data_IF_366265843109
#
_entry.id   IF_366265843109
#
_cell.length_a   1.000
_cell.length_b   1.000
_cell.length_c   1.000
_cell.angle_alpha   90.00
_cell.angle_beta   90.00
_cell.angle_gamma   90.00
#
_symmetry.space_group_name_H-M   'P 1'
#
loop_
_entity.id
_entity.type
_entity.pdbx_description
1 polymer ?
#
# COMPACT_ATOMS: atom_id res chain seq x y z
N UNK A 1 -17.08 -8.00 18.91
CA UNK A 1 -15.46 -7.41 19.10
C UNK A 1 -15.39 -6.34 17.66
N UNK A 2 -15.98 -5.10 17.54
CA UNK A 2 -16.47 -4.13 16.36
C UNK A 2 -14.97 -4.51 15.93
N UNK A 3 -14.79 -5.17 14.83
CA UNK A 3 -13.63 -5.04 13.78
C UNK A 3 -13.22 -3.43 13.67
N UNK A 4 -11.61 -3.12 13.92
CA UNK A 4 -11.50 -2.26 13.96
C UNK A 4 -11.33 -1.12 12.04
N UNK A 5 -12.02 -0.29 12.19
CA UNK A 5 -12.54 0.39 10.98
C UNK A 5 -11.11 0.44 10.63
N UNK A 6 -10.62 -0.26 9.70
CA UNK A 6 -9.36 -0.27 8.59
C UNK A 6 -9.51 0.89 8.14
N UNK A 7 -8.56 1.54 9.07
CA UNK A 7 -8.69 3.46 8.23
C UNK A 7 -7.45 2.84 7.31
N UNK A 8 -7.98 3.32 5.82
CA UNK A 8 -7.00 3.14 4.66
C UNK A 8 -5.79 4.04 4.41
N UNK A 9 -4.67 3.24 4.65
CA UNK A 9 -3.92 4.14 4.40
C UNK A 9 -3.35 5.07 3.50
N UNK A 10 -2.87 6.48 4.06
CA UNK A 10 -2.22 7.14 2.49
C UNK A 10 -0.78 6.67 2.24
N UNK A 11 -1.17 7.03 0.83
CA UNK A 11 0.58 7.05 0.40
C UNK A 11 1.98 7.42 1.31
N UNK A 12 1.64 8.58 2.67
CA UNK A 12 3.13 8.86 3.25
C UNK A 12 2.94 8.03 4.54
N UNK A 13 1.62 7.22 5.04
CA UNK A 13 1.96 6.38 5.74
C UNK A 13 2.50 4.95 5.52
N UNK A 14 1.81 4.60 3.75
CA UNK A 14 2.23 3.44 3.66
C UNK A 14 3.86 3.69 3.10
N UNK A 15 4.64 4.69 2.73
CA UNK A 15 5.68 4.77 2.65
C UNK A 15 6.48 5.34 3.82
N UNK A 16 6.13 5.53 4.46
CA UNK A 16 6.82 5.41 6.15
C UNK A 16 6.89 4.23 6.99
N UNK A 17 5.91 3.04 6.49
CA UNK A 17 5.81 1.44 6.94
C UNK A 17 6.75 0.74 6.01
N UNK A 18 6.98 1.15 4.39
CA UNK A 18 7.96 0.43 4.15
C UNK A 18 9.27 1.07 3.71
N UNK A 19 9.21 1.99 4.44
CA UNK A 19 10.77 3.25 4.55
C UNK A 19 11.55 3.38 3.39
N UNK A 20 10.15 3.72 2.00
CA UNK A 20 10.25 4.09 0.79
C UNK A 20 9.34 5.76 0.66
N UNK A 21 10.26 6.18 -0.56
CA UNK A 21 9.36 7.58 -0.30
C UNK A 21 7.91 7.82 -0.88
N UNK A 22 7.14 8.88 -0.50
CA UNK A 22 5.90 8.60 -1.15
C UNK A 22 5.58 8.92 -2.46
N UNK A 23 6.03 9.23 -3.27
CA UNK A 23 5.95 9.23 -4.60
C UNK A 23 6.52 7.82 -5.03
N UNK A 24 7.23 6.87 -4.99
CA UNK A 24 7.30 5.60 -4.78
C UNK A 24 5.98 4.61 -5.16
N UNK A 25 5.37 4.95 -3.50
CA UNK A 25 4.45 4.10 -3.61
C UNK A 25 3.19 4.71 -4.15
N UNK A 26 3.00 6.10 -4.73
CA UNK A 26 2.00 6.52 -5.79
C UNK A 26 2.09 6.41 -6.87
N UNK A 27 3.81 5.89 -7.65
CA UNK A 27 4.04 5.35 -8.65
C UNK A 27 3.18 3.92 -9.01
N UNK A 28 3.52 3.04 -7.68
CA UNK A 28 3.06 1.89 -7.43
C UNK A 28 1.68 1.73 -7.33
N UNK A 29 1.21 2.52 -6.84
CA UNK A 29 -0.75 2.71 -6.49
C UNK A 29 -0.89 2.61 -8.68
N UNK A 30 -0.33 4.00 -9.07
CA UNK A 30 -1.04 4.19 -10.48
C UNK A 30 -0.25 2.76 -11.28
N UNK A 31 0.54 2.17 -11.06
CA UNK A 31 1.25 1.02 -11.96
C UNK A 31 -0.02 -0.07 -11.50
N UNK A 32 -0.21 -0.17 -10.26
CA UNK A 32 -1.53 -1.29 -10.47
C UNK A 32 -0.64 -2.34 -9.70
N UNK A 33 0.45 -1.97 -8.51
CA UNK A 33 1.08 -2.76 -7.95
C UNK A 33 0.41 -3.32 -6.65
N UNK A 34 0.18 -2.57 -5.99
CA UNK A 34 -0.68 -2.86 -4.67
C UNK A 34 -2.38 -3.22 -5.26
N UNK A 35 -2.74 -4.20 -4.55
CA UNK A 35 -4.01 -4.77 -5.71
C UNK A 35 -5.07 -3.98 -4.34
N UNK A 36 -6.27 -3.32 -4.95
CA UNK A 36 -6.89 -2.40 -4.07
C UNK A 36 -6.35 -1.29 -3.95
N UNK A 37 -5.20 -0.76 -3.97
CA UNK A 37 -5.10 0.91 -3.84
C UNK A 37 -5.78 1.89 -4.94
N UNK A 38 -7.13 2.63 -4.56
CA UNK A 38 -7.91 3.36 -5.26
C UNK A 38 -7.71 5.21 -4.60
N UNK A 39 -7.71 5.84 -5.87
CA UNK A 39 -7.47 7.10 -6.27
C UNK A 39 -9.05 7.68 -5.26
N UNK A 40 -8.88 8.31 -4.34
CA UNK A 40 -10.45 9.54 -4.24
C UNK A 40 -10.80 10.18 -5.15
N UNK A 41 -11.81 10.20 -5.58
CA UNK A 41 -12.77 11.09 -6.88
C UNK A 41 -12.35 12.63 -6.15
N UNK A 42 -11.85 13.33 -6.30
CA UNK A 42 -11.75 15.01 -5.79
C UNK A 42 -10.65 15.25 -5.23
N UNK A 43 -9.59 14.57 -4.68
CA UNK A 43 -8.31 14.35 -4.32
C UNK A 43 -7.42 13.75 -5.07
N UNK A 44 -5.86 14.68 -4.81
CA UNK A 44 -4.60 13.74 -5.43
C UNK A 44 -3.95 12.65 -4.23
N UNK A 45 -4.54 12.27 -3.33
CA UNK A 45 -4.21 11.35 -2.59
C UNK A 45 -4.91 9.84 -2.53
N UNK A 46 -3.81 9.40 -2.69
CA UNK A 46 -4.07 7.26 -2.84
C UNK A 46 -4.13 6.96 -1.47
N UNK A 47 -5.25 5.83 -1.23
CA UNK A 47 -5.51 5.36 -0.07
C UNK A 47 -5.14 3.61 -0.40
N UNK A 48 -5.02 3.06 0.32
CA UNK A 48 -4.63 1.81 0.15
C UNK A 48 -4.98 1.21 1.20
N UNK A 49 -5.89 0.23 1.51
CA UNK A 49 -6.31 -0.66 2.50
C UNK A 49 -5.64 -1.45 3.06
N UNK A 50 -5.34 -1.13 4.92
CA UNK A 50 -4.55 -2.38 5.62
C UNK A 50 -4.16 -3.65 4.77
N UNK A 51 -5.03 -4.24 4.41
CA UNK A 51 -5.51 -5.60 3.41
C UNK A 51 -4.42 -5.88 2.47
N UNK A 52 -4.58 -4.77 1.64
CA UNK A 52 -4.01 -4.55 0.46
C UNK A 52 -2.04 -4.32 0.45
N UNK A 53 -1.94 -3.78 1.83
CA UNK A 53 -0.41 -3.51 2.31
C UNK A 53 -0.08 -5.06 2.71
N UNK A 54 -0.71 -5.25 3.56
CA UNK A 54 -0.31 -6.58 4.30
C UNK A 54 -0.37 -8.04 3.08
N UNK A 55 -1.04 -7.89 1.88
CA UNK A 55 -0.75 -8.81 1.03
C UNK A 55 0.68 -8.57 0.10
N UNK A 56 0.70 -7.28 -0.17
CA UNK A 56 1.68 -6.26 -0.90
C UNK A 56 3.10 -7.21 -0.18
N UNK A 57 3.21 -7.02 1.69
CA UNK A 57 4.57 -7.26 2.15
C UNK A 57 4.90 -8.85 2.02
N UNK A 58 3.44 -9.31 2.22
CA UNK A 58 3.93 -11.12 2.08
C UNK A 58 4.76 -11.38 0.32
N UNK A 59 3.97 -10.37 -0.34
CA UNK A 59 4.66 -10.78 -1.61
C UNK A 59 5.79 -10.30 -1.94
N UNK A 60 6.45 -9.67 -1.68
CA UNK A 60 7.81 -8.73 -1.44
C UNK A 60 8.80 -9.51 -0.45
N UNK A 61 8.31 -10.11 0.78
CA UNK A 61 8.78 -11.26 1.73
C UNK A 61 8.76 -12.05 0.83
N UNK A 62 8.22 -12.94 -0.01
CA UNK A 62 8.54 -13.94 -1.01
C UNK A 62 9.34 -13.99 -1.91
N UNK A 63 9.23 -12.82 -2.33
CA UNK A 63 10.33 -12.36 -4.17
C UNK A 63 11.96 -12.14 -3.36
N UNK A 64 11.95 -11.74 -2.12
CA UNK A 64 13.50 -11.57 -1.46
C UNK A 64 13.60 -13.44 -0.96
N UNK A 65 12.65 -13.90 -0.42
CA UNK A 65 13.32 -15.34 -0.27
C UNK A 65 13.21 -16.51 -1.41
N UNK A 66 12.96 -15.99 -2.89
CA UNK A 66 12.73 -16.86 -3.97
C UNK A 66 14.30 -16.08 -4.80
N UNK A 67 14.80 -15.20 -3.93
CA UNK A 67 16.36 -14.50 -4.35
C UNK A 67 17.38 -14.99 -3.78
N UNK A 68 17.18 -16.21 -2.84
CA UNK A 68 17.90 -16.27 -2.26
C UNK A 68 18.32 -17.94 -1.84
#
# INVERSE_FOLDING_TARGET
MPAAVEVDLDCGQVAALLGRSAGTIRSWCAAGVIPGAYRLRGCREWRVPRIALTAFQQRERQRAARSA
#
